data_IF_215042377794
#
_entry.id   IF_215042377794
#
_cell.length_a   1.000
_cell.length_b   1.000
_cell.length_c   1.000
_cell.angle_alpha   90.00
_cell.angle_beta   90.00
_cell.angle_gamma   90.00
#
_symmetry.space_group_name_H-M   'P 1'
#
loop_
_entity.id
_entity.type
_entity.pdbx_description
1 polymer ?
#
# COMPACT_ATOMS: atom_id res chain seq x y z
N UNK A 1 -5.63 -4.87 -2.40
CA UNK A 1 -7.70 -4.68 -2.94
C UNK A 1 -8.13 -3.80 -2.17
N UNK A 2 -8.27 -2.77 -0.91
CA UNK A 2 -9.32 -1.75 -0.40
C UNK A 2 -9.46 -0.66 -1.51
N UNK A 3 -8.25 -0.93 -2.44
CA UNK A 3 -8.26 0.41 -3.61
C UNK A 3 -9.76 -0.21 -5.05
N UNK A 4 -9.63 -1.40 -5.20
CA UNK A 4 -10.89 -1.75 -6.06
C UNK A 4 -12.42 -1.36 -5.54
N UNK A 5 -12.51 -1.60 -3.98
CA UNK A 5 -13.62 -1.26 -3.78
C UNK A 5 -13.53 -0.25 -4.04
N UNK A 6 -13.23 1.12 -3.86
CA UNK A 6 -13.09 2.45 -3.73
C UNK A 6 -13.21 2.58 -5.38
N UNK A 7 -12.30 2.19 -6.42
CA UNK A 7 -12.85 2.32 -7.57
C UNK A 7 -13.83 1.76 -8.32
N UNK A 8 -14.45 0.74 -7.99
CA UNK A 8 -15.88 0.03 -8.33
C UNK A 8 -16.36 1.08 -8.07
N UNK A 9 -17.25 1.65 -7.16
CA UNK A 9 -18.15 2.44 -6.47
C UNK A 9 -17.68 3.93 -7.47
N UNK A 10 -16.56 4.65 -7.44
CA UNK A 10 -16.45 5.60 -8.29
C UNK A 10 -17.12 5.67 -9.63
N UNK A 11 -16.76 4.42 -10.48
CA UNK A 11 -16.88 4.03 -11.63
C UNK A 11 -18.33 4.55 -11.69
N UNK A 12 -18.97 3.50 -10.63
CA UNK A 12 -20.58 3.67 -11.02
C UNK A 12 -21.29 5.15 -10.48
N UNK A 13 -20.64 5.89 -10.07
CA UNK A 13 -21.24 6.83 -10.23
C UNK A 13 -20.64 7.72 -11.34
N UNK A 14 -19.34 7.49 -11.89
CA UNK A 14 -19.11 8.34 -13.31
C UNK A 14 -19.83 7.89 -13.75
N UNK A 15 -20.61 6.96 -14.15
CA UNK A 15 -21.54 6.12 -15.03
C UNK A 15 -22.69 7.09 -14.88
N UNK A 16 -23.78 7.10 -13.93
CA UNK A 16 -24.70 8.12 -13.35
C UNK A 16 -24.36 9.56 -13.68
N UNK A 17 -23.35 10.16 -13.50
CA UNK A 17 -23.19 11.58 -14.32
C UNK A 17 -23.24 11.35 -15.45
N UNK A 18 -22.39 10.17 -16.47
CA UNK A 18 -22.44 10.68 -17.87
C UNK A 18 -23.90 10.30 -18.63
N UNK A 19 -24.42 9.20 -17.92
CA UNK A 19 -25.73 8.89 -18.31
C UNK A 19 -25.67 8.69 -19.98
N UNK A 20 -26.76 9.44 -20.33
CA UNK A 20 -26.89 9.24 -21.87
C UNK A 20 -26.51 10.19 -22.82
N UNK A 21 -25.30 10.86 -22.30
CA UNK A 21 -24.77 12.37 -22.46
C UNK A 21 -23.29 11.57 -23.42
N UNK A 22 -23.50 11.74 -25.06
CA UNK A 22 -22.11 11.11 -25.26
C UNK A 22 -21.16 12.39 -25.22
N UNK A 23 -21.50 13.73 -25.25
CA UNK A 23 -20.86 14.97 -25.04
C UNK A 23 -20.03 14.53 -23.14
N UNK A 24 -20.61 14.41 -22.62
CA UNK A 24 -20.67 14.37 -21.19
C UNK A 24 -19.27 13.12 -21.51
N UNK A 25 -19.54 11.96 -21.47
CA UNK A 25 -18.54 11.41 -21.79
C UNK A 25 -16.97 11.76 -22.14
N UNK A 26 -17.58 12.45 -23.57
CA UNK A 26 -16.29 12.96 -24.21
C UNK A 26 -15.57 14.00 -23.38
N UNK A 27 -15.97 14.52 -22.32
CA UNK A 27 -15.96 16.13 -21.67
C UNK A 27 -14.94 15.09 -20.51
N UNK A 28 -15.24 14.10 -20.07
CA UNK A 28 -14.58 13.24 -19.36
C UNK A 28 -13.02 12.79 -19.63
N UNK A 29 -13.14 11.85 -20.93
CA UNK A 29 -11.58 11.63 -21.43
C UNK A 29 -10.61 12.20 -21.56
N UNK A 30 -11.14 13.80 -22.16
CA UNK A 30 -10.96 15.40 -22.45
C UNK A 30 -10.01 15.71 -21.06
N UNK A 31 -10.90 15.73 -19.96
CA UNK A 31 -9.85 16.14 -18.73
C UNK A 31 -9.15 15.34 -18.03
N UNK A 32 -9.42 13.50 -18.51
CA UNK A 32 -8.25 13.13 -17.86
C UNK A 32 -6.81 13.34 -18.93
N UNK A 33 -7.18 14.13 -19.93
CA UNK A 33 -6.21 13.98 -21.04
C UNK A 33 -5.46 15.02 -20.84
N UNK A 34 -5.67 16.00 -19.89
CA UNK A 34 -5.29 17.51 -19.31
C UNK A 34 -4.43 17.09 -18.06
N UNK A 35 -5.20 16.35 -16.85
CA UNK A 35 -4.06 16.14 -15.98
C UNK A 35 -3.01 14.88 -16.26
N UNK A 36 -1.82 16.26 -15.82
CA UNK A 36 -0.76 15.69 -16.10
C UNK A 36 0.22 15.20 -15.45
N UNK A 37 0.53 14.05 -14.86
CA UNK A 37 1.05 13.26 -13.77
C UNK A 37 2.63 13.76 -13.48
N UNK A 38 3.14 14.53 -13.03
CA UNK A 38 4.54 14.95 -13.11
C UNK A 38 5.55 13.77 -12.30
N UNK A 39 5.14 13.24 -12.13
CA UNK A 39 6.12 11.39 -10.97
C UNK A 39 4.94 10.84 -11.48
N UNK A 40 5.36 9.28 -11.36
CA UNK A 40 4.77 8.12 -11.42
C UNK A 40 4.02 8.12 -9.58
N UNK A 41 2.77 8.01 -9.81
CA UNK A 41 1.57 7.88 -9.19
C UNK A 41 2.14 6.43 -8.66
N UNK A 42 2.68 5.95 -7.57
CA UNK A 42 2.95 4.44 -6.54
C UNK A 42 1.70 3.83 -6.09
N UNK A 43 0.99 4.49 -5.62
CA UNK A 43 -0.53 4.30 -4.76
C UNK A 43 -1.59 4.55 -5.56
N UNK A 44 -1.81 3.29 -6.20
CA UNK A 44 -3.50 3.62 -6.82
C UNK A 44 -4.50 4.27 -6.51
N UNK A 45 -4.73 4.49 -5.05
CA UNK A 45 -5.28 5.17 -4.13
C UNK A 45 -5.32 6.40 -4.49
N UNK A 46 -4.26 7.22 -4.73
CA UNK A 46 -4.19 8.63 -5.46
C UNK A 46 -4.60 8.98 -6.41
N UNK A 47 -5.08 7.58 -7.27
CA UNK A 47 -5.45 8.01 -9.02
C UNK A 47 -6.81 8.09 -8.52
N UNK A 48 -7.45 6.83 -7.79
CA UNK A 48 -8.76 7.14 -7.13
C UNK A 48 -9.26 7.85 -6.99
N UNK A 49 -8.47 8.86 -5.78
CA UNK A 49 -8.77 10.47 -5.45
C UNK A 49 -8.80 11.23 -6.63
N UNK A 50 -8.04 11.48 -7.76
CA UNK A 50 -8.40 12.15 -8.43
C UNK A 50 -9.09 12.07 -9.52
N UNK A 51 -9.79 10.63 -9.98
CA UNK A 51 -10.74 10.35 -10.57
C UNK A 51 -12.59 10.58 -9.82
N UNK A 52 -12.25 10.86 -8.69
CA UNK A 52 -13.48 11.22 -7.62
C UNK A 52 -13.28 12.63 -7.67
N UNK A 53 -12.60 13.45 -7.56
CA UNK A 53 -12.53 15.15 -7.59
C UNK A 53 -13.46 14.92 -9.15
N UNK A 54 -12.69 14.66 -10.20
CA UNK A 54 -13.01 15.27 -11.49
C UNK A 54 -14.86 14.44 -11.23
N UNK A 55 -14.73 13.14 -11.13
CA UNK A 55 -16.61 13.11 -11.34
C UNK A 55 -17.22 14.01 -10.60
N UNK A 56 -17.18 14.09 -9.26
CA UNK A 56 -17.76 14.94 -8.34
C UNK A 56 -18.46 16.48 -9.21
N UNK A 57 -16.71 17.22 -9.70
CA UNK A 57 -16.50 17.95 -10.42
C UNK A 57 -17.53 18.36 -11.74
N UNK A 58 -17.42 17.34 -12.59
CA UNK A 58 -18.36 16.96 -13.53
C UNK A 58 -19.91 16.79 -13.44
N UNK A 59 -20.51 16.51 -12.35
CA UNK A 59 -21.23 15.94 -11.68
C UNK A 59 -22.37 17.44 -11.30
N UNK A 60 -21.26 18.57 -10.70
CA UNK A 60 -21.70 19.68 -10.55
C UNK A 60 -21.85 20.74 -12.05
N UNK A 61 -20.34 20.75 -12.24
CA UNK A 61 -20.99 21.25 -13.61
C UNK A 61 -21.74 20.81 -14.66
N UNK A 62 -22.78 19.99 -14.76
CA UNK A 62 -23.26 19.00 -15.46
C UNK A 62 -25.01 19.28 -15.11
N UNK A 63 -24.55 20.16 -14.35
CA UNK A 63 -26.30 20.70 -13.43
C UNK A 63 -26.98 19.72 -13.17
N UNK A 64 -26.43 18.65 -11.98
CA UNK A 64 -26.84 17.37 -11.36
C UNK A 64 -26.25 17.45 -9.93
N UNK A 65 -26.10 18.55 -9.33
CA UNK A 65 -25.67 18.70 -7.88
C UNK A 65 -26.23 17.60 -6.91
N UNK A 66 -27.30 17.14 -7.24
CA UNK A 66 -27.89 15.55 -6.28
C UNK A 66 -26.84 14.51 -5.99
N UNK A 67 -26.70 14.33 -8.14
CA UNK A 67 -25.98 12.82 -7.61
C UNK A 67 -24.09 13.33 -6.93
N UNK A 68 -23.97 14.84 -6.98
CA UNK A 68 -22.39 15.17 -6.75
C UNK A 68 -22.95 14.96 -5.64
N UNK A 69 -23.93 15.26 -4.36
CA UNK A 69 -23.39 15.47 -3.36
C UNK A 69 -23.84 14.26 -2.28
N UNK A 70 -24.60 13.29 -3.28
CA UNK A 70 -24.38 12.31 -2.49
C UNK A 70 -23.69 10.82 -2.94
N UNK A 71 -22.69 11.17 -3.99
CA UNK A 71 -21.68 10.60 -4.45
C UNK A 71 -20.76 11.06 -3.34
N UNK A 72 -20.46 11.91 -3.20
CA UNK A 72 -19.28 12.69 -2.06
C UNK A 72 -19.84 12.15 -1.12
N UNK A 73 -20.68 12.10 -0.10
CA UNK A 73 -21.39 11.94 1.06
C UNK A 73 -20.59 10.02 1.44
N UNK A 74 -21.74 9.33 0.23
CA UNK A 74 -21.02 7.94 -0.15
C UNK A 74 -20.08 7.58 0.03
N UNK A 75 -18.81 8.01 -0.80
CA UNK A 75 -17.51 7.42 -1.33
C UNK A 75 -16.66 7.77 -0.05
N UNK A 76 -17.34 9.44 0.28
CA UNK A 76 -16.02 9.84 1.76
C UNK A 76 -16.19 9.04 2.95
N UNK A 77 -17.98 8.83 3.37
CA UNK A 77 -18.04 7.48 4.25
C UNK A 77 -17.05 6.40 4.62
N UNK A 78 -17.04 5.96 2.93
CA UNK A 78 -16.64 4.28 2.64
C UNK A 78 -15.18 4.42 3.07
N UNK A 79 -14.53 5.84 2.25
CA UNK A 79 -13.29 6.00 2.83
C UNK A 79 -12.80 6.37 4.12
N UNK A 80 -13.48 6.53 4.87
CA UNK A 80 -13.33 6.90 5.93
C UNK A 80 -13.64 6.04 7.15
N UNK A 81 -14.41 5.43 6.83
CA UNK A 81 -14.69 3.64 7.11
C UNK A 81 -13.47 2.95 7.27
N UNK A 82 -12.93 2.85 5.62
CA UNK A 82 -11.72 2.17 5.54
C UNK A 82 -10.61 2.44 5.75
N UNK A 83 -10.46 3.82 6.27
CA UNK A 83 -9.31 4.53 6.97
C UNK A 83 -9.44 4.38 8.10
N UNK A 84 -10.52 4.25 9.25
CA UNK A 84 -10.87 3.83 10.76
C UNK A 84 -10.70 2.17 10.86
N UNK A 85 -10.99 1.83 9.80
CA UNK A 85 -10.99 0.17 9.82
C UNK A 85 -9.13 -0.22 9.53
N UNK A 86 -8.48 0.41 8.76
CA UNK A 86 -7.30 0.30 8.31
C UNK A 86 -6.49 0.47 9.94
N UNK A 87 -6.63 1.93 10.01
CA UNK A 87 -6.08 2.43 11.18
C UNK A 87 -6.27 1.60 12.43
N UNK A 88 -7.26 0.59 13.08
CA UNK A 88 -7.73 -0.05 13.96
C UNK A 88 -7.03 -1.44 13.79
N UNK A 89 -7.01 -1.82 12.82
CA UNK A 89 -6.72 -3.14 12.40
C UNK A 89 -4.74 -2.98 11.74
N UNK A 90 -4.56 -2.06 11.43
CA UNK A 90 -3.42 -1.96 11.50
C UNK A 90 -2.32 -1.93 13.42
N UNK A 91 -2.15 -3.25 13.27
CA UNK A 91 -1.94 -4.13 14.31
C UNK A 91 -0.37 -3.84 14.22
N UNK A 92 -0.39 -2.62 15.27
CA UNK A 92 0.77 -1.42 15.48
C UNK A 92 2.20 -2.90 15.50
N UNK A 93 2.98 -2.02 14.20
CA UNK A 93 4.20 -2.86 14.01
C UNK A 93 4.72 -4.10 13.47
N UNK A 94 4.42 -4.01 11.98
CA UNK A 94 4.77 -4.91 11.24
C UNK A 94 6.15 -3.97 10.73
N UNK A 95 7.22 -4.64 10.97
CA UNK A 95 8.48 -3.90 10.71
C UNK A 95 8.52 -4.68 9.15
N UNK A 96 9.98 -4.11 7.96
CA UNK A 96 10.73 -4.75 6.99
C UNK A 96 11.88 -4.54 7.63
N UNK A 97 12.27 -5.95 7.38
CA UNK A 97 13.66 -6.63 7.70
C UNK A 97 14.00 -7.06 6.14
N UNK A 98 15.06 -6.43 5.59
CA UNK A 98 16.01 -6.69 4.60
C UNK A 98 17.08 -7.17 4.88
N UNK A 99 17.69 -8.38 4.93
CA UNK A 99 19.19 -8.81 5.32
C UNK A 99 19.54 -9.77 4.01
N UNK A 100 21.36 -9.55 3.99
CA UNK A 100 21.31 -10.22 3.06
C UNK A 100 22.50 -11.36 3.42
N UNK A 101 22.68 -12.32 2.81
CA UNK A 101 23.30 -13.70 3.61
C UNK A 101 24.17 -14.00 2.08
N UNK A 102 25.51 -14.24 2.74
CA UNK A 102 26.17 -15.02 1.68
C UNK A 102 25.39 -16.84 1.23
N UNK A 103 25.88 -17.25 0.25
CA UNK A 103 25.22 -18.31 -0.27
C UNK A 103 26.20 -19.70 0.44
N UNK A 104 25.53 -20.20 1.40
CA UNK A 104 26.61 -21.01 1.94
C UNK A 104 25.21 -22.33 2.40
N UNK A 105 25.55 -23.58 2.31
CA UNK A 105 24.59 -24.57 2.85
C UNK A 105 24.36 -24.23 4.09
N UNK A 106 23.31 -24.72 4.68
CA UNK A 106 22.95 -24.36 6.11
C UNK A 106 22.40 -23.05 6.88
N UNK A 107 22.27 -22.11 5.88
CA UNK A 107 22.09 -20.55 6.33
C UNK A 107 20.73 -20.56 6.89
N UNK A 108 19.79 -21.37 6.79
CA UNK A 108 18.61 -21.38 7.07
C UNK A 108 18.64 -21.05 8.68
N UNK A 109 19.39 -22.18 9.31
CA UNK A 109 19.12 -22.62 10.55
C UNK A 109 19.57 -21.66 11.70
N UNK A 110 20.85 -20.45 10.95
CA UNK A 110 20.87 -19.47 11.96
C UNK A 110 19.92 -18.68 12.31
N UNK A 111 19.31 -18.58 11.82
CA UNK A 111 18.47 -17.29 11.88
C UNK A 111 16.62 -17.54 12.32
N UNK A 112 16.69 -19.04 11.83
CA UNK A 112 15.27 -19.63 12.44
C UNK A 112 15.00 -19.67 14.03
N UNK A 113 16.17 -20.08 14.64
CA UNK A 113 16.47 -19.86 16.54
C UNK A 113 15.87 -18.32 16.82
N UNK A 114 16.42 -17.11 16.13
CA UNK A 114 16.16 -15.74 16.87
C UNK A 114 14.82 -15.60 16.05
N UNK A 115 14.51 -15.69 14.95
CA UNK A 115 12.94 -15.71 14.42
C UNK A 115 12.07 -16.43 15.44
N UNK A 116 12.01 -17.75 16.05
CA UNK A 116 11.01 -18.65 16.62
C UNK A 116 10.90 -17.88 17.85
N UNK A 117 11.47 -17.42 18.55
CA UNK A 117 12.17 -16.73 19.94
C UNK A 117 10.90 -15.52 20.24
N UNK A 118 11.56 -14.43 19.09
CA UNK A 118 11.35 -13.33 19.11
C UNK A 118 9.98 -12.30 18.43
N UNK A 119 9.74 -13.46 17.17
CA UNK A 119 8.53 -12.79 16.47
C UNK A 119 7.26 -13.47 16.71
N UNK A 120 6.50 -12.95 16.47
CA UNK A 120 4.78 -13.57 16.84
C UNK A 120 3.85 -14.08 15.33
N UNK A 121 4.86 -13.64 13.85
CA UNK A 121 4.50 -13.97 12.62
C UNK A 121 5.37 -13.42 12.14
N UNK A 122 6.05 -14.34 10.90
CA UNK A 122 7.15 -13.81 9.81
C UNK A 122 6.37 -14.16 8.61
N UNK A 123 6.31 -13.21 7.73
CA UNK A 123 5.96 -13.72 6.51
C UNK A 123 7.08 -13.26 5.31
N UNK A 124 8.02 -14.32 4.50
CA UNK A 124 8.93 -14.23 3.50
C UNK A 124 8.02 -13.36 2.37
N UNK A 125 8.79 -12.18 2.23
CA UNK A 125 7.83 -11.44 0.92
C UNK A 125 8.54 -11.67 -0.64
N UNK A 126 10.11 -11.50 -0.19
CA UNK A 126 10.98 -11.51 -1.26
C UNK A 126 12.25 -12.55 -0.69
N UNK A 127 13.00 -12.92 -2.42
CA UNK A 127 14.14 -13.22 -1.97
C UNK A 127 14.57 -13.07 -3.67
N UNK A 128 16.06 -12.16 -3.48
CA UNK A 128 16.47 -11.75 -4.54
C UNK A 128 17.83 -12.34 -4.86
N UNK A 129 18.59 -12.90 -5.28
CA UNK A 129 19.48 -13.60 -5.56
C UNK A 129 20.35 -12.12 -6.31
N UNK A 130 21.50 -11.88 -5.94
CA UNK A 130 22.16 -10.59 -5.91
C UNK A 130 23.33 -11.34 -7.40
N UNK A 131 24.10 -10.61 -8.09
CA UNK A 131 25.14 -11.56 -8.95
C UNK A 131 26.49 -11.68 -8.43
N UNK A 132 26.82 -11.12 -7.00
CA UNK A 132 27.62 -11.00 -6.32
C UNK A 132 28.00 -12.34 -5.08
N UNK A 133 27.11 -13.11 -5.31
CA UNK A 133 27.22 -14.49 -4.54
C UNK A 133 26.45 -14.52 -3.39
N UNK A 134 25.30 -13.34 -3.21
CA UNK A 134 24.84 -13.34 -1.61
C UNK A 134 23.05 -12.85 -2.14
N UNK A 135 22.17 -13.93 -1.33
CA UNK A 135 21.23 -13.73 -1.36
C UNK A 135 20.66 -12.26 -0.80
N UNK A 136 19.65 -11.45 -1.24
CA UNK A 136 18.75 -10.76 -0.10
C UNK A 136 17.56 -11.46 0.33
N UNK A 137 17.28 -11.55 1.51
CA UNK A 137 15.97 -11.55 1.76
C UNK A 137 15.48 -10.80 2.39
N UNK A 138 13.36 -10.62 2.20
CA UNK A 138 13.50 -9.55 2.38
C UNK A 138 12.55 -10.24 3.46
N UNK A 139 11.54 -10.11 4.43
CA UNK A 139 10.94 -10.37 5.50
C UNK A 139 10.01 -9.27 6.85
N UNK A 140 8.79 -9.49 6.05
CA UNK A 140 7.85 -8.90 7.27
C UNK A 140 7.68 -9.46 8.19
N UNK A 141 7.93 -8.83 9.38
CA UNK A 141 8.29 -9.05 11.08
C UNK A 141 7.14 -8.09 11.44
N UNK A 142 6.60 -9.16 13.06
CA UNK A 142 5.55 -8.73 13.79
C UNK A 142 6.52 -9.09 15.06
N UNK A 143 6.77 -8.11 15.77
CA UNK A 143 7.54 -8.33 17.71
C UNK A 143 6.42 -8.52 18.01
N UNK A 144 6.63 -9.73 18.90
CA UNK A 144 6.00 -10.04 20.63
C UNK A 144 6.28 -8.52 21.42
N UNK A 145 6.89 -7.73 21.49
CA UNK A 145 7.50 -6.48 22.24
C UNK A 145 8.17 -5.24 21.15
N UNK A 146 7.32 -4.58 20.93
CA UNK A 146 7.42 -3.23 19.59
C UNK A 146 8.91 -2.67 20.60
N UNK A 147 8.89 -2.82 21.74
CA UNK A 147 9.91 -1.75 22.16
C UNK A 147 11.49 -2.09 22.32
N UNK A 148 11.50 -3.28 22.12
CA UNK A 148 12.74 -4.50 21.98
C UNK A 148 13.07 -4.73 20.24
N UNK A 149 12.81 -3.50 19.18
CA UNK A 149 13.36 -3.48 17.89
C UNK A 149 14.55 -3.27 18.03
N UNK A 150 15.60 -2.03 18.96
CA UNK A 150 16.78 -2.01 18.68
C UNK A 150 17.23 -3.21 19.25
N UNK A 151 17.13 -3.62 20.29
CA UNK A 151 17.40 -5.04 20.93
C UNK A 151 17.68 -5.93 19.49
N UNK A 152 16.78 -6.32 19.05
CA UNK A 152 16.34 -7.46 17.96
C UNK A 152 16.97 -6.71 16.67
N UNK A 153 16.99 -5.74 16.25
CA UNK A 153 17.95 -5.09 15.46
C UNK A 153 19.80 -5.77 15.74
N UNK A 154 19.85 -5.08 16.88
CA UNK A 154 21.30 -5.38 17.20
C UNK A 154 21.83 -6.44 17.69
N UNK A 155 20.63 -7.80 18.17
CA UNK A 155 21.39 -9.19 17.60
C UNK A 155 21.14 -9.85 16.38
N UNK A 156 20.36 -9.11 15.69
CA UNK A 156 20.21 -9.51 14.18
C UNK A 156 21.41 -9.40 13.61
N UNK A 157 22.17 -7.90 14.05
CA UNK A 157 22.79 -7.72 13.28
C UNK A 157 24.45 -8.29 14.02
N UNK A 158 24.49 -8.49 14.90
CA UNK A 158 25.89 -10.04 15.87
C UNK A 158 25.75 -10.47 15.46
N UNK A 159 24.87 -11.45 14.71
CA UNK A 159 24.68 -12.76 13.62
C UNK A 159 25.62 -12.31 12.36
N UNK A 160 26.61 -12.99 13.10
CA UNK A 160 28.29 -13.06 11.94
C UNK A 160 27.87 -13.18 10.07
N UNK A 161 27.38 -12.80 9.61
CA UNK A 161 27.60 -12.29 8.10
C UNK A 161 26.64 -11.48 7.38
N UNK A 162 24.95 -10.29 8.53
CA UNK A 162 24.41 -9.81 7.64
C UNK A 162 25.09 -8.17 7.01
N UNK A 163 25.67 -8.32 5.78
CA UNK A 163 26.30 -7.37 5.45
C UNK A 163 25.49 -5.51 5.23
N UNK A 164 24.28 -5.97 5.24
CA UNK A 164 23.20 -4.84 5.93
C UNK A 164 21.77 -5.13 6.13
N UNK A 165 21.72 -4.15 7.26
CA UNK A 165 20.45 -4.80 7.65
C UNK A 165 19.62 -3.13 7.35
N UNK A 166 18.50 -2.80 6.07
CA UNK A 166 17.09 -1.86 6.06
C UNK A 166 16.35 -2.25 6.93
N UNK A 167 15.70 -1.39 7.28
CA UNK A 167 14.56 -1.67 8.77
C UNK A 167 14.18 -0.27 8.32
N UNK A 168 13.02 -0.96 7.88
CA UNK A 168 11.94 0.35 7.07
C UNK A 168 10.53 -0.04 7.85
N UNK A 169 10.17 1.23 8.63
CA UNK A 169 8.78 0.99 9.85
C UNK A 169 8.09 1.97 8.43
N UNK A 170 6.88 0.61 8.71
CA UNK A 170 5.72 1.19 7.86
C UNK A 170 4.87 2.21 8.63
#
# INVERSE_FOLDING_TARGET
TNTLIILCMLISVVMVVIGESVARAFSLVGALSIIRFRTVVQDPRDIAFVFFALAIGMGVGADNPSVSIIGTFLIGTVILGLHGWQTNNADKQEFLVTFRVPICDEFEQYYQSVFNDQLLTYRRLSRKATSSGTVELEYRVKLKHPEQWAQFIQELSITEDITKVKATKF
#
